data_IF_421759482193
#
_entry.id   IF_421759482193
#
_cell.length_a   1.000
_cell.length_b   1.000
_cell.length_c   1.000
_cell.angle_alpha   90.00
_cell.angle_beta   90.00
_cell.angle_gamma   90.00
#
_symmetry.space_group_name_H-M   'P 1'
#
loop_
_entity.id
_entity.type
_entity.pdbx_description
1 polymer ?
#
# COMPACT_ATOMS: atom_id res chain seq x y z
N UNK A 1 9.70 13.48 32.37
CA UNK A 1 10.60 12.82 31.64
C UNK A 1 10.74 11.74 31.70
N UNK A 2 10.27 10.76 31.19
CA UNK A 2 10.56 9.06 31.50
C UNK A 2 10.89 8.60 30.37
N UNK A 3 12.03 8.87 30.66
CA UNK A 3 13.08 7.88 29.77
C UNK A 3 12.92 6.45 29.69
N UNK A 4 12.35 5.82 28.82
CA UNK A 4 12.48 4.75 28.26
C UNK A 4 12.84 3.64 29.30
N UNK A 5 11.72 2.55 30.64
CA UNK A 5 12.11 1.61 30.74
C UNK A 5 12.04 0.64 30.42
N UNK A 6 11.69 0.21 29.05
CA UNK A 6 11.49 -0.79 28.47
C UNK A 6 12.40 -1.45 27.74
N UNK A 7 12.62 -2.93 27.49
CA UNK A 7 13.73 -3.60 27.44
C UNK A 7 13.93 -3.37 25.73
N UNK A 8 15.49 -3.78 25.04
CA UNK A 8 14.98 -3.88 24.03
C UNK A 8 14.24 -4.60 23.35
N UNK A 9 13.73 -3.89 22.32
CA UNK A 9 12.61 -5.02 21.65
C UNK A 9 13.44 -5.99 20.68
N UNK A 10 13.08 -7.27 21.13
CA UNK A 10 13.50 -8.25 19.92
C UNK A 10 13.29 -8.54 18.51
N UNK A 11 13.67 -8.23 17.54
CA UNK A 11 13.25 -8.33 16.19
C UNK A 11 13.29 -9.86 15.63
N UNK A 12 13.16 -10.38 14.22
CA UNK A 12 13.21 -11.28 13.23
C UNK A 12 12.25 -11.20 12.46
N UNK A 13 12.97 -11.55 11.18
CA UNK A 13 12.69 -11.71 10.13
C UNK A 13 13.11 -12.81 9.35
N UNK A 14 11.98 -13.22 8.73
CA UNK A 14 12.23 -14.39 7.81
C UNK A 14 11.51 -14.32 6.19
N UNK A 15 12.41 -14.43 5.41
CA UNK A 15 12.59 -13.80 4.18
C UNK A 15 12.51 -15.02 3.32
N UNK A 16 11.54 -15.57 2.30
CA UNK A 16 11.71 -16.64 1.46
C UNK A 16 11.20 -16.07 0.05
N UNK A 17 11.79 -16.96 -0.92
CA UNK A 17 11.47 -16.62 -2.75
C UNK A 17 10.97 -17.74 -2.85
N UNK A 18 9.28 -17.58 -3.63
CA UNK A 18 8.96 -19.25 -3.81
C UNK A 18 8.67 -18.65 -5.65
N UNK A 19 9.35 -19.55 -6.04
CA UNK A 19 9.65 -19.62 -7.57
C UNK A 19 10.61 -18.41 -8.10
N UNK A 20 10.10 -18.30 -9.15
CA UNK A 20 11.16 -16.94 -9.40
C UNK A 20 10.58 -15.68 -9.09
N UNK A 21 9.70 -15.20 -8.67
CA UNK A 21 9.21 -13.97 -8.97
C UNK A 21 8.81 -13.49 -7.57
N UNK A 22 7.95 -14.55 -6.57
CA UNK A 22 7.40 -13.83 -5.65
C UNK A 22 8.27 -13.75 -4.15
N UNK A 23 8.10 -13.04 -3.54
CA UNK A 23 9.14 -12.85 -2.24
C UNK A 23 8.27 -12.78 -1.20
N UNK A 24 8.34 -13.55 -0.11
CA UNK A 24 7.34 -13.86 0.51
C UNK A 24 8.62 -13.50 2.16
N UNK A 25 8.00 -12.23 3.16
CA UNK A 25 8.56 -12.27 4.13
C UNK A 25 7.79 -12.16 5.79
N UNK A 26 8.15 -12.45 6.18
CA UNK A 26 7.40 -12.53 7.82
C UNK A 26 8.60 -11.78 8.91
N UNK A 27 7.38 -10.73 9.60
CA UNK A 27 9.02 -9.90 10.28
C UNK A 27 7.76 -9.99 12.06
N UNK A 28 8.58 -10.41 12.99
CA UNK A 28 8.15 -9.98 14.32
C UNK A 28 9.26 -9.12 15.09
N UNK A 29 8.55 -8.34 15.81
CA UNK A 29 8.92 -7.58 16.75
C UNK A 29 8.27 -7.88 18.09
N UNK A 30 8.98 -8.22 19.07
CA UNK A 30 8.40 -9.33 20.37
C UNK A 30 7.07 -7.92 21.21
N UNK A 31 7.43 -6.56 21.23
CA UNK A 31 6.55 -6.31 22.17
C UNK A 31 6.24 -4.96 21.20
N UNK A 32 5.97 -4.82 19.50
CA UNK A 32 5.92 -4.24 18.78
C UNK A 32 4.64 -4.80 17.79
N UNK A 33 4.97 -5.49 17.13
CA UNK A 33 4.06 -5.64 15.72
C UNK A 33 4.30 -6.88 15.50
N UNK A 34 3.78 -7.94 14.45
CA UNK A 34 3.63 -8.73 13.39
C UNK A 34 3.07 -8.23 11.80
N UNK A 35 4.21 -8.35 10.79
CA UNK A 35 4.37 -8.07 9.82
C UNK A 35 4.32 -9.44 8.66
N UNK A 36 3.92 -8.97 7.79
CA UNK A 36 3.90 -10.12 6.62
C UNK A 36 3.53 -9.37 4.88
N UNK A 37 4.51 -9.65 4.65
CA UNK A 37 4.83 -8.83 3.07
C UNK A 37 5.05 -9.93 2.13
N UNK A 38 3.98 -9.90 0.82
CA UNK A 38 4.35 -10.39 -0.11
C UNK A 38 4.03 -9.51 -1.48
N UNK A 39 5.54 -9.84 -2.07
CA UNK A 39 5.37 -8.70 -3.19
C UNK A 39 5.96 -9.46 -4.50
N UNK A 40 5.96 -9.56 -5.93
CA UNK A 40 6.52 -9.81 -7.36
C UNK A 40 6.45 -8.96 -8.10
N UNK A 41 7.46 -9.15 -8.63
CA UNK A 41 8.16 -8.22 -9.91
C UNK A 41 7.89 -9.51 -11.58
N UNK A 42 7.30 -9.07 -12.18
CA UNK A 42 7.31 -10.23 -13.28
C UNK A 42 8.07 -9.55 -14.49
N UNK A 43 8.21 -10.50 -15.63
CA UNK A 43 8.85 -10.14 -16.92
C UNK A 43 8.38 -9.30 -17.50
N UNK A 44 7.22 -8.97 -17.71
CA UNK A 44 6.98 -7.73 -18.28
C UNK A 44 7.11 -6.48 -17.45
N UNK A 45 7.50 -6.41 -16.12
CA UNK A 45 7.29 -5.31 -15.66
C UNK A 45 6.42 -5.39 -14.63
N UNK A 46 5.30 -5.80 -14.77
CA UNK A 46 4.04 -5.82 -13.88
C UNK A 46 4.62 -6.17 -12.40
N UNK A 47 3.85 -5.47 -11.46
CA UNK A 47 4.40 -5.99 -9.96
C UNK A 47 3.15 -6.09 -8.71
N UNK A 48 2.89 -6.66 -8.15
CA UNK A 48 2.32 -6.03 -6.87
C UNK A 48 2.96 -6.18 -5.35
N UNK A 49 2.74 -5.37 -4.65
CA UNK A 49 2.79 -5.67 -3.31
C UNK A 49 1.57 -5.37 -2.54
N UNK A 50 1.77 -6.72 -1.02
CA UNK A 50 0.78 -6.88 -0.23
C UNK A 50 1.99 -6.79 1.03
N UNK A 51 1.27 -5.87 2.07
CA UNK A 51 1.76 -5.40 2.98
C UNK A 51 0.41 -5.07 4.65
N UNK A 52 1.01 -6.76 5.03
CA UNK A 52 0.53 -6.34 6.21
C UNK A 52 0.81 -6.27 7.95
N UNK A 53 0.41 -5.69 8.44
CA UNK A 53 1.00 -5.22 9.97
C UNK A 53 -0.20 -5.66 10.82
N UNK A 54 0.22 -6.16 11.85
CA UNK A 54 -0.66 -6.07 13.11
C UNK A 54 0.21 -6.19 14.56
N UNK A 55 -0.45 -5.01 14.52
CA UNK A 55 0.08 -4.02 16.51
C UNK A 55 -0.71 -4.92 17.63
N UNK A 56 0.63 -5.37 17.84
CA UNK A 56 0.35 -5.93 19.12
C UNK A 56 0.49 -4.58 20.70
N UNK A 57 1.30 -3.95 20.59
CA UNK A 57 1.18 -2.90 21.57
C UNK A 57 0.27 -1.53 21.03
N UNK A 58 -0.18 -0.50 21.94
CA UNK A 58 -1.28 0.32 21.33
C UNK A 58 0.04 1.79 21.17
N UNK A 59 -0.16 2.84 21.31
CA UNK A 59 0.43 4.08 21.03
C UNK A 59 1.88 3.53 21.36
N UNK A 60 2.96 3.75 20.33
CA UNK A 60 4.42 3.32 20.78
C UNK A 60 5.14 4.01 19.41
N UNK A 61 6.64 4.26 19.61
CA UNK A 61 7.67 4.56 18.60
C UNK A 61 7.25 3.49 17.39
N UNK A 62 6.87 2.51 17.50
CA UNK A 62 6.40 1.28 16.32
C UNK A 62 5.43 1.88 15.43
N UNK A 63 3.98 2.20 16.83
CA UNK A 63 2.43 2.55 16.21
C UNK A 63 2.08 3.81 16.74
N UNK A 64 2.74 4.93 16.09
CA UNK A 64 2.09 6.70 16.56
C UNK A 64 1.14 6.48 16.18
N UNK A 65 0.29 5.93 15.40
CA UNK A 65 -0.84 6.53 14.98
C UNK A 65 -1.97 5.58 15.61
N UNK A 66 -1.53 4.90 16.93
CA UNK A 66 -2.39 3.50 17.23
C UNK A 66 -3.61 2.67 16.71
N UNK A 67 -2.60 2.53 15.80
CA UNK A 67 -3.53 1.49 14.41
C UNK A 67 -3.51 -0.33 15.41
N UNK A 68 -4.52 -0.31 15.14
CA UNK A 68 -4.72 -2.33 15.36
C UNK A 68 -4.04 -2.72 14.39
N UNK A 69 -4.50 -2.86 13.02
CA UNK A 69 -3.93 -3.00 11.67
C UNK A 69 -3.41 -1.97 10.67
N UNK A 70 -2.70 -2.49 10.01
CA UNK A 70 -2.29 -1.57 8.42
C UNK A 70 -2.55 -2.99 7.61
N UNK A 71 -3.14 -2.64 6.39
CA UNK A 71 -2.57 -3.26 5.27
C UNK A 71 -2.56 -1.96 4.28
N UNK A 72 -1.78 -2.28 3.54
CA UNK A 72 -1.12 -1.51 2.24
C UNK A 72 -0.86 -2.80 1.23
N UNK A 73 -1.80 -2.61 0.24
CA UNK A 73 -1.81 -3.09 -1.36
C UNK A 73 -1.27 -1.97 -2.30
N UNK A 74 -0.77 -2.43 -2.79
CA UNK A 74 -0.36 -2.22 -4.69
C UNK A 74 0.05 -2.83 -5.75
N UNK A 75 -1.06 -2.62 -6.98
CA UNK A 75 -0.82 -3.11 -8.32
C UNK A 75 0.17 -2.20 -9.27
N UNK A 76 0.87 -2.91 -9.91
CA UNK A 76 1.47 -1.82 -10.98
C UNK A 76 1.27 -2.84 -12.18
N UNK A 77 0.54 -2.42 -13.60
CA UNK A 77 0.38 -2.98 -14.74
C UNK A 77 0.54 -2.10 -15.86
N UNK A 78 1.75 -2.40 -16.67
CA UNK A 78 2.28 -2.04 -17.89
C UNK A 78 1.38 -2.61 -19.01
N UNK A 79 0.70 -1.87 -19.82
CA UNK A 79 -0.28 -2.73 -20.78
C UNK A 79 0.14 -1.55 -22.22
N UNK A 80 -0.52 -2.38 -23.46
CA UNK A 80 -0.66 -1.78 -24.25
C UNK A 80 -1.75 -1.71 -25.21
N UNK A 81 -2.30 -0.64 -25.52
CA UNK A 81 -3.87 -0.12 -25.88
C UNK A 81 -3.53 0.22 -27.21
N UNK A 82 -3.95 -0.43 -28.29
CA UNK A 82 -3.82 0.12 -29.80
C UNK A 82 -1.91 0.19 -29.61
N UNK A 83 -1.40 1.38 -30.35
CA UNK A 83 0.13 1.73 -30.24
C UNK A 83 0.70 2.53 -28.69
N UNK A 84 -0.49 3.07 -27.69
CA UNK A 84 0.07 3.50 -26.96
C UNK A 84 0.29 2.75 -26.01
N UNK A 85 1.56 2.96 -25.15
CA UNK A 85 1.70 2.07 -23.68
C UNK A 85 1.06 2.58 -22.51
N UNK A 86 0.27 2.25 -21.78
CA UNK A 86 -0.14 2.53 -20.33
C UNK A 86 0.64 1.96 -19.46
N UNK A 87 0.58 2.77 -18.40
CA UNK A 87 0.58 1.86 -17.18
C UNK A 87 -0.61 2.68 -16.03
N UNK A 88 -1.15 1.45 -15.55
CA UNK A 88 -1.53 2.00 -14.13
C UNK A 88 -1.21 1.01 -13.34
N UNK A 89 -1.17 2.25 -12.23
CA UNK A 89 -1.33 2.06 -10.68
C UNK A 89 -2.55 1.63 -9.75
N UNK A 90 -2.70 1.03 -9.53
CA UNK A 90 -3.90 0.80 -8.08
C UNK A 90 -2.84 0.87 -6.07
N UNK A 91 -3.82 1.25 -5.67
CA UNK A 91 -3.11 1.33 -4.36
C UNK A 91 -4.78 1.46 -3.26
N UNK A 92 -4.15 0.63 -2.66
CA UNK A 92 -4.75 0.80 -1.04
C UNK A 92 -4.07 0.66 0.52
N UNK A 93 -4.62 1.62 0.49
CA UNK A 93 -3.53 1.76 2.19
C UNK A 93 -5.11 1.91 3.37
N UNK A 94 -4.97 1.00 3.73
CA UNK A 94 -6.10 0.83 4.58
C UNK A 94 -5.28 0.38 5.96
N UNK A 95 -6.30 1.53 7.58
CA UNK A 95 -5.56 1.63 8.89
C UNK A 95 -6.58 0.97 9.55
N UNK A 96 -6.84 0.30 10.58
CA UNK A 96 -7.82 -0.32 11.60
C UNK A 96 -7.46 0.02 12.78
N UNK A 97 -8.39 0.95 13.55
CA UNK A 97 -8.30 1.08 14.70
C UNK A 97 -9.40 0.78 15.78
N UNK A 98 -9.23 1.29 16.86
CA UNK A 98 -10.42 0.71 17.88
C UNK A 98 -11.73 1.38 17.67
N UNK A 99 -12.01 3.03 16.83
CA UNK A 99 -13.06 3.56 16.72
C UNK A 99 -13.29 3.31 15.48
N UNK A 100 -12.47 3.31 14.16
CA UNK A 100 -12.75 3.70 12.88
C UNK A 100 -11.47 3.06 11.79
N UNK A 101 -12.03 2.52 10.67
CA UNK A 101 -11.87 1.83 9.63
C UNK A 101 -11.34 2.87 8.67
N UNK A 102 -9.99 3.72 8.11
CA UNK A 102 -9.92 4.48 6.96
C UNK A 102 -9.34 3.58 5.95
N UNK A 103 -9.75 3.54 4.43
CA UNK A 103 -8.97 2.93 3.74
C UNK A 103 -8.93 4.23 2.47
N UNK A 104 -7.93 4.51 2.14
CA UNK A 104 -7.55 5.52 0.80
C UNK A 104 -7.15 4.58 0.00
N UNK A 105 -7.86 4.88 -1.28
CA UNK A 105 -7.52 3.96 -2.64
C UNK A 105 -7.48 4.99 -3.32
N UNK A 106 -6.34 4.16 -4.33
CA UNK A 106 -5.86 5.25 -5.68
C UNK A 106 -5.80 4.69 -6.80
N UNK A 107 -6.30 4.92 -8.08
CA UNK A 107 -5.93 4.61 -9.37
C UNK A 107 -5.09 5.20 -9.85
N UNK A 108 -4.45 5.28 -11.04
CA UNK A 108 -3.71 6.20 -11.64
C UNK A 108 -3.09 5.31 -12.99
N UNK A 109 -3.43 6.09 -13.95
CA UNK A 109 -3.53 6.09 -15.29
C UNK A 109 -2.54 6.75 -16.06
N UNK A 110 -1.56 6.68 -16.70
CA UNK A 110 -0.53 7.07 -17.58
C UNK A 110 -0.01 6.49 -18.37
N UNK A 111 0.45 7.51 -19.56
CA UNK A 111 0.83 6.86 -20.92
C UNK A 111 1.71 7.90 -21.71
N UNK A 112 2.28 7.38 -22.46
CA UNK A 112 3.23 8.82 -23.12
C UNK A 112 2.64 8.54 -24.48
N UNK A 113 2.49 9.80 -25.66
CA UNK A 113 2.04 9.38 -27.04
C UNK A 113 3.15 10.46 -27.71
N UNK A 114 4.02 10.07 -28.23
CA UNK A 114 5.02 11.25 -28.69
C UNK A 114 5.77 11.71 -28.11
N UNK A 115 5.95 13.08 -27.22
CA UNK A 115 6.77 14.13 -26.45
C UNK A 115 5.46 14.24 -25.35
N UNK A 116 3.85 13.55 -25.35
CA UNK A 116 3.30 13.99 -24.62
C UNK A 116 3.06 13.12 -23.55
N UNK A 117 3.41 13.20 -22.14
CA UNK A 117 3.02 12.59 -21.13
C UNK A 117 1.49 13.06 -20.63
N UNK A 118 0.00 12.23 -20.60
CA UNK A 118 -0.88 12.13 -20.06
C UNK A 118 -0.59 11.49 -19.01
N UNK A 119 -1.33 11.88 -17.84
CA UNK A 119 -1.72 11.32 -16.33
C UNK A 119 -2.99 11.36 -15.80
N UNK A 120 -3.49 10.66 -15.82
CA UNK A 120 -5.55 10.38 -14.51
C UNK A 120 -4.96 9.78 -13.57
N UNK A 121 -5.56 10.45 -12.61
CA UNK A 121 -5.32 10.15 -11.20
C UNK A 121 -7.03 10.01 -10.70
N UNK A 122 -7.12 8.96 -9.94
CA UNK A 122 -8.60 9.11 -8.95
C UNK A 122 -8.14 8.49 -7.11
N UNK A 123 -8.44 9.72 -6.88
CA UNK A 123 -8.29 9.01 -4.69
C UNK A 123 -9.47 9.40 -4.78
N UNK A 124 -9.88 8.59 -3.44
CA UNK A 124 -10.78 8.35 -2.60
C UNK A 124 -10.60 8.06 -1.19
N UNK A 125 -11.17 8.08 -0.18
CA UNK A 125 -11.26 7.99 1.32
C UNK A 125 -12.51 7.31 1.58
N UNK A 126 -12.59 5.98 2.14
CA UNK A 126 -13.24 5.58 2.90
C UNK A 126 -13.49 5.50 4.13
N UNK A 127 -14.17 6.14 4.96
CA UNK A 127 -14.05 5.80 6.78
C UNK A 127 -15.35 5.08 7.02
N UNK A 128 -15.06 3.67 7.45
CA UNK A 128 -15.99 2.41 7.78
C UNK A 128 -15.46 1.75 6.48
N UNK A 129 -16.72 1.39 5.96
CA UNK A 129 -17.15 1.01 5.03
C UNK A 129 -16.11 0.63 3.73
N UNK A 130 -15.53 0.09 2.93
CA UNK A 130 -14.53 0.45 1.87
C UNK A 130 -15.40 -0.48 0.64
N UNK A 131 -16.30 0.31 -0.42
CA UNK A 131 -17.02 -0.22 -1.37
C UNK A 131 -16.28 1.95 -2.80
N UNK A 132 -15.77 0.40 -3.66
CA UNK A 132 -15.05 1.19 -4.63
C UNK A 132 -16.16 1.57 -5.57
N UNK A 133 -16.68 0.77 -5.64
CA UNK A 133 -18.35 1.13 -6.78
C UNK A 133 -19.08 2.63 -6.29
N UNK A 134 -19.05 2.68 -4.89
CA UNK A 134 -19.44 3.54 -4.41
C UNK A 134 -18.82 4.67 -3.70
N UNK A 135 -18.32 5.96 -5.00
CA UNK A 135 -17.28 6.73 -4.26
C UNK A 135 -17.71 7.98 -3.41
N UNK A 136 -17.04 8.19 -2.18
CA UNK A 136 -17.70 9.23 -0.84
C UNK A 136 -17.59 10.70 -2.00
N UNK A 137 -18.07 11.68 -1.28
CA UNK A 137 -18.43 12.72 -1.03
C UNK A 137 -16.21 13.40 -1.11
N UNK A 138 -16.13 12.65 -0.83
CA UNK A 138 -14.34 12.82 -0.98
C UNK A 138 -13.15 13.05 -2.04
N UNK A 139 -14.00 11.68 -2.60
CA UNK A 139 -13.23 11.50 -3.91
C UNK A 139 -12.85 12.53 -4.92
N UNK A 140 -11.96 11.86 -5.48
CA UNK A 140 -10.77 13.20 -6.29
C UNK A 140 -10.71 12.70 -7.64
N UNK A 141 -10.88 13.00 -8.75
CA UNK A 141 -10.18 13.09 -9.92
C UNK A 141 -9.01 14.09 -10.28
N UNK A 142 -8.01 13.99 -10.67
CA UNK A 142 -6.40 14.79 -11.42
C UNK A 142 -6.33 14.49 -12.66
N UNK A 143 -6.20 15.04 -13.22
CA UNK A 143 -5.61 14.77 -14.89
C UNK A 143 -4.44 16.00 -15.16
N UNK A 144 -3.64 15.80 -15.92
CA UNK A 144 -2.15 16.77 -16.31
C UNK A 144 -1.70 15.86 -17.55
N UNK A 145 -1.32 17.11 -18.11
CA UNK A 145 -0.21 16.53 -19.54
C UNK A 145 1.00 17.47 -19.23
N UNK A 146 1.72 16.76 -19.72
CA UNK A 146 3.20 17.40 -20.01
C UNK A 146 3.93 17.39 -21.05
N UNK A 147 4.94 18.25 -21.40
CA UNK A 147 5.71 17.94 -22.85
C UNK A 147 6.97 17.95 -22.56
#
# INVERSE_FOLDING_TARGET
QDYHTDLPTFTSTLSSRIGSSYIYTLEGASDAYYRTTLSAIYPNSASFNLDYIDFNSGFSIYNPSNDNKRLNSSLFLPFQLFNAPLNLRISAFSRFNSTSNTTTFRADLNTRINKLNFRFGFTDRYIGEFDVLNPTNTATLEGSVTY
#
